data_IF_493826517554
#
_entry.id   IF_493826517554
#
_cell.length_a   1.000
_cell.length_b   1.000
_cell.length_c   1.000
_cell.angle_alpha   90.00
_cell.angle_beta   90.00
_cell.angle_gamma   90.00
#
_symmetry.space_group_name_H-M   'P 1'
#
loop_
_entity.id
_entity.type
_entity.pdbx_description
1 polymer ?
#
# COMPACT_ATOMS: atom_id res chain seq x y z
N UNK A 1 -2.77 -12.10 3.67
CA UNK A 1 -3.12 -11.82 1.65
C UNK A 1 -4.74 -12.14 1.43
N UNK A 2 -4.93 -13.92 1.00
CA UNK A 2 -6.20 -14.10 1.04
C UNK A 2 -7.27 -13.91 1.57
N UNK A 3 -7.01 -13.12 2.84
CA UNK A 3 -8.19 -12.13 3.75
C UNK A 3 -8.49 -10.90 3.13
N UNK A 4 -7.24 -10.25 2.96
CA UNK A 4 -7.60 -9.12 1.95
C UNK A 4 -8.05 -8.85 0.76
N UNK A 5 -7.47 -9.89 -0.32
CA UNK A 5 -8.07 -10.02 -1.30
C UNK A 5 -9.64 -10.31 -1.20
N UNK A 6 -10.03 -11.20 0.25
CA UNK A 6 -11.51 -11.62 -0.31
C UNK A 6 -11.92 -10.72 0.39
N UNK A 7 -11.46 -9.28 1.12
CA UNK A 7 -12.70 -8.52 1.18
C UNK A 7 -12.13 -7.05 0.53
N UNK A 8 -11.35 -7.02 -0.23
CA UNK A 8 -11.51 -5.97 -1.49
C UNK A 8 -12.07 -6.57 -2.60
N UNK A 9 -12.62 -7.54 -3.13
CA UNK A 9 -13.13 -8.24 -3.94
C UNK A 9 -14.92 -8.24 -3.58
N UNK A 10 -14.98 -8.08 -2.06
CA UNK A 10 -16.66 -7.50 -1.65
C UNK A 10 -17.11 -6.30 -1.70
N UNK A 11 -16.22 -5.74 -2.58
CA UNK A 11 -16.46 -4.03 -2.73
C UNK A 11 -16.81 -3.54 -4.08
N UNK A 12 -16.51 -4.60 -5.00
CA UNK A 12 -16.54 -4.36 -6.40
C UNK A 12 -18.72 -4.19 -6.46
N UNK A 13 -18.76 -3.07 -7.09
CA UNK A 13 -20.14 -2.95 -7.86
C UNK A 13 -20.60 -2.18 -6.26
N UNK A 14 -20.08 -2.14 -5.04
CA UNK A 14 -20.26 -1.57 -3.70
C UNK A 14 -20.79 0.03 -4.17
N UNK A 15 -20.18 0.63 -4.77
CA UNK A 15 -20.12 2.29 -5.00
C UNK A 15 -18.42 3.04 -4.28
N UNK A 16 -18.16 1.62 -3.52
CA UNK A 16 -16.77 2.15 -3.20
C UNK A 16 -16.36 2.92 -3.72
N UNK A 17 -14.75 3.41 -3.70
CA UNK A 17 -14.10 4.05 -4.98
C UNK A 17 -12.40 3.94 -4.84
N UNK A 18 -12.39 3.49 -3.82
CA UNK A 18 -10.98 2.59 -3.32
C UNK A 18 -10.95 1.96 -1.73
N UNK A 19 -9.78 1.70 -1.51
CA UNK A 19 -9.64 1.09 -0.76
C UNK A 19 -7.81 1.33 0.13
N UNK A 20 -7.58 1.77 1.35
CA UNK A 20 -6.62 1.73 2.45
C UNK A 20 -6.63 0.64 3.06
N UNK A 21 -5.34 0.15 2.56
CA UNK A 21 -5.00 -1.18 2.88
C UNK A 21 -3.51 -0.89 3.90
N UNK A 22 -3.65 -1.86 5.27
CA UNK A 22 -2.41 -1.62 6.02
C UNK A 22 -1.19 -2.81 5.95
N UNK A 23 -0.13 -2.59 6.41
CA UNK A 23 0.56 -3.47 5.78
C UNK A 23 0.36 -4.44 7.20
N UNK A 24 0.05 -5.83 6.81
CA UNK A 24 0.34 -6.92 7.51
C UNK A 24 0.61 -6.89 8.72
N UNK A 25 -0.14 -7.20 9.89
CA UNK A 25 -0.02 -6.58 11.01
C UNK A 25 0.48 -8.01 12.24
N UNK A 26 1.58 -8.12 12.70
CA UNK A 26 1.63 -9.71 13.43
C UNK A 26 2.94 -10.10 12.65
N UNK A 27 2.57 -10.78 11.42
CA UNK A 27 3.37 -11.83 10.98
C UNK A 27 4.77 -11.30 10.72
N UNK A 28 5.17 -10.03 10.48
CA UNK A 28 5.94 -9.54 10.10
C UNK A 28 7.06 -9.99 8.56
N UNK A 29 6.29 -9.30 7.86
CA UNK A 29 7.14 -10.37 6.37
C UNK A 29 7.94 -9.33 6.11
N UNK A 30 8.77 -9.78 4.97
CA UNK A 30 9.75 -9.15 4.40
C UNK A 30 9.60 -7.80 3.44
N UNK A 31 10.14 -7.11 3.43
CA UNK A 31 10.08 -6.41 1.82
C UNK A 31 9.63 -6.61 0.32
N UNK A 32 10.04 -8.03 0.21
CA UNK A 32 9.63 -8.69 -1.03
C UNK A 32 7.99 -9.83 -0.08
N UNK A 33 8.09 -9.80 0.68
CA UNK A 33 6.81 -10.33 0.73
C UNK A 33 5.35 -9.12 1.21
N UNK A 34 6.10 -7.69 1.39
CA UNK A 34 4.87 -6.93 1.38
C UNK A 34 4.58 -6.12 0.59
N UNK A 35 5.98 -6.55 -0.80
CA UNK A 35 5.51 -6.03 -2.23
C UNK A 35 4.59 -7.13 -2.88
N UNK A 36 4.81 -8.24 -3.03
CA UNK A 36 4.09 -9.72 -3.24
C UNK A 36 2.86 -9.69 -2.86
N UNK A 37 2.45 -9.16 -1.42
CA UNK A 37 1.20 -8.99 0.00
C UNK A 37 0.09 -7.92 -1.38
N UNK A 38 0.51 -6.61 -1.39
CA UNK A 38 0.08 -5.91 -2.29
C UNK A 38 -0.25 -5.40 -3.69
N UNK A 39 0.38 -6.46 -4.40
CA UNK A 39 0.90 -6.57 -5.52
C UNK A 39 -0.56 -7.53 -5.74
N UNK A 40 -0.86 -8.72 -5.12
CA UNK A 40 -1.45 -9.45 -5.38
C UNK A 40 -3.28 -9.16 -4.94
N UNK A 41 -3.23 -8.27 -3.88
CA UNK A 41 -4.17 -7.22 -3.36
C UNK A 41 -4.73 -6.59 -4.90
N UNK A 42 -3.81 -6.20 -5.55
CA UNK A 42 -3.73 -5.07 -6.18
C UNK A 42 -4.57 -5.51 -8.12
N UNK A 43 -4.13 -7.16 -8.23
CA UNK A 43 -4.51 -7.98 -9.39
C UNK A 43 -5.57 -8.33 -9.43
N UNK A 44 -6.09 -8.22 -7.73
CA UNK A 44 -7.49 -8.59 -7.86
C UNK A 44 -9.25 -8.19 -7.97
N UNK A 45 -8.43 -6.90 -7.71
CA UNK A 45 -10.03 -5.60 -8.02
C UNK A 45 -9.29 -4.75 -8.97
N UNK A 46 -10.57 -4.23 -9.51
CA UNK A 46 -10.20 -2.63 -10.54
C UNK A 46 -10.30 -1.32 -9.83
N UNK A 47 -10.01 -1.65 -8.56
CA UNK A 47 -10.57 -0.62 -7.19
C UNK A 47 -9.39 0.27 -7.06
N UNK A 48 -9.02 1.55 -7.07
CA UNK A 48 -7.64 2.05 -6.66
C UNK A 48 -6.90 1.49 -5.32
N UNK A 49 -6.17 1.00 -5.02
CA UNK A 49 -5.40 1.08 -3.51
C UNK A 49 -4.55 2.08 -3.00
N UNK A 50 -4.87 2.12 -1.72
CA UNK A 50 -3.78 3.30 -1.31
C UNK A 50 -3.00 2.47 -0.09
N UNK A 51 -1.75 2.64 -0.08
CA UNK A 51 -0.52 1.40 0.77
C UNK A 51 -1.33 2.17 1.80
N UNK A 52 -0.70 1.47 3.40
CA UNK A 52 -1.18 2.05 4.66
C UNK A 52 0.06 1.79 5.18
N UNK A 53 1.08 2.41 6.07
CA UNK A 53 2.26 2.18 6.82
C UNK A 53 1.89 2.90 8.20
N UNK A 54 2.20 2.13 8.92
CA UNK A 54 1.65 2.60 10.52
C UNK A 54 2.85 1.89 11.35
N UNK A 55 4.91 1.98 10.97
CA UNK A 55 4.77 0.49 11.85
C UNK A 55 4.94 0.64 13.14
N UNK A 56 4.83 1.89 13.94
CA UNK A 56 4.30 1.78 15.04
C UNK A 56 2.72 0.70 16.06
N UNK A 57 2.12 0.17 15.04
CA UNK A 57 1.04 -0.40 15.14
C UNK A 57 1.08 -1.61 14.42
N UNK A 58 2.09 -2.17 13.51
CA UNK A 58 2.11 -3.15 12.46
C UNK A 58 2.95 -3.85 13.10
N UNK A 59 4.27 -3.67 13.35
CA UNK A 59 5.31 -4.00 13.92
C UNK A 59 6.38 -4.22 12.28
N UNK A 60 5.52 -3.22 11.27
CA UNK A 60 6.25 -3.89 9.92
C UNK A 60 6.10 -2.17 9.45
N UNK A 61 7.62 -2.36 8.56
CA UNK A 61 7.74 -0.80 8.10
C UNK A 61 7.85 -0.87 6.65
N UNK A 62 7.35 -0.84 5.82
CA UNK A 62 7.22 -0.51 4.23
C UNK A 62 8.49 0.68 3.80
N UNK A 63 9.14 0.23 3.35
CA UNK A 63 10.27 1.27 3.45
C UNK A 63 10.03 2.03 1.75
N UNK A 64 10.75 2.95 1.69
CA UNK A 64 10.78 3.96 0.44
C UNK A 64 10.80 3.57 -1.03
N UNK A 65 11.58 2.64 -0.89
CA UNK A 65 12.23 1.77 -2.28
C UNK A 65 11.02 0.41 -2.67
N UNK A 66 10.53 -0.19 -1.59
CA UNK A 66 9.24 -0.72 -1.59
C UNK A 66 8.64 -0.05 -1.91
N UNK A 67 7.92 1.19 -1.80
CA UNK A 67 6.64 1.88 -2.01
C UNK A 67 7.04 2.29 -3.54
N UNK A 68 8.12 2.77 -3.74
CA UNK A 68 8.42 3.39 -5.36
C UNK A 68 8.47 1.89 -6.29
N UNK A 69 8.76 0.77 -5.55
CA UNK A 69 8.23 -0.77 -6.80
C UNK A 69 6.73 -0.69 -6.62
N UNK A 70 5.73 -0.78 -5.97
CA UNK A 70 4.42 -0.87 -5.85
C UNK A 70 3.48 0.58 -6.71
N UNK A 71 4.21 1.51 -6.79
CA UNK A 71 3.55 2.66 -7.20
C UNK A 71 3.82 2.65 -8.80
N UNK A 72 4.05 1.50 -9.16
CA UNK A 72 3.89 1.19 -10.87
C UNK A 72 3.28 0.46 -11.03
N UNK A 73 2.49 -0.27 -10.25
CA UNK A 73 1.38 -1.31 -10.43
C UNK A 73 0.00 -0.59 -10.48
N UNK A 74 -0.66 -0.58 -11.28
CA UNK A 74 -1.33 -0.12 -12.26
C UNK A 74 -2.69 0.82 -11.22
N UNK A 75 -3.24 0.37 -10.42
CA UNK A 75 -4.38 0.89 -9.09
C UNK A 75 -3.52 1.07 -7.67
N UNK A 76 -2.28 0.95 -8.03
CA UNK A 76 -1.78 1.59 -6.42
C UNK A 76 -1.50 2.61 -6.96
N UNK A 77 -2.59 3.10 -6.30
CA UNK A 77 -2.59 4.97 -6.47
C UNK A 77 -1.94 6.20 -5.70
N UNK A 78 -1.41 5.77 -4.21
CA UNK A 78 -0.74 6.46 -2.98
C UNK A 78 -0.76 5.62 -2.31
N UNK A 79 0.10 6.36 -1.17
CA UNK A 79 0.24 5.88 0.36
C UNK A 79 -0.21 6.82 1.35
N UNK A 80 -0.58 6.37 2.06
CA UNK A 80 -0.46 7.07 3.78
C UNK A 80 0.55 6.49 4.52
N UNK A 81 1.26 7.53 4.89
CA UNK A 81 2.71 7.62 5.49
C UNK A 81 2.26 8.26 6.98
N UNK A 82 2.35 7.24 7.96
CA UNK A 82 2.08 7.64 9.34
C UNK A 82 3.11 7.57 10.41
N UNK A 83 4.45 7.52 9.49
CA UNK A 83 5.77 7.52 10.78
C UNK A 83 6.13 8.88 11.14
N UNK A 84 5.93 9.74 10.72
CA UNK A 84 5.49 11.16 11.27
C UNK A 84 7.11 11.95 10.58
N UNK A 85 8.11 11.02 9.70
CA UNK A 85 9.15 11.42 9.28
C UNK A 85 8.77 12.55 7.93
N UNK A 86 9.30 13.75 8.01
CA UNK A 86 9.26 14.32 6.92
C UNK A 86 10.01 13.77 5.55
N UNK A 87 11.49 13.52 5.84
CA UNK A 87 12.47 13.13 5.03
C UNK A 87 11.84 11.64 4.71
N UNK A 88 11.08 11.38 5.30
CA UNK A 88 10.67 9.77 4.56
C UNK A 88 9.66 10.22 3.31
N UNK A 89 9.06 11.26 3.62
CA UNK A 89 7.92 11.28 2.67
C UNK A 89 8.63 11.97 1.29
N UNK A 90 9.68 12.82 1.42
CA UNK A 90 10.54 13.46 0.71
C UNK A 90 11.09 12.07 -0.59
N UNK A 91 12.09 11.24 0.58
CA UNK A 91 12.22 10.04 -0.63
C UNK A 91 11.40 9.35 -1.11
N UNK A 92 9.95 8.80 -0.56
CA UNK A 92 8.81 8.57 -1.63
C UNK A 92 8.67 8.90 -2.49
N UNK A 93 8.54 10.47 -2.64
CA UNK A 93 8.52 11.63 -3.76
C UNK A 93 9.36 11.30 -4.38
N UNK A 94 11.00 11.17 -4.36
CA UNK A 94 11.53 11.01 -5.60
C UNK A 94 11.46 9.45 -6.27
N UNK A 95 10.96 8.49 -5.67
CA UNK A 95 10.81 7.52 -6.38
C UNK A 95 9.57 6.72 -7.12
N UNK A 96 8.40 8.17 -6.84
CA UNK A 96 7.27 7.61 -7.32
C UNK A 96 6.57 8.83 -8.61
N UNK A 97 6.14 8.75 -9.36
CA UNK A 97 5.34 9.61 -10.76
C UNK A 97 4.74 10.71 -9.64
N UNK A 98 4.53 12.30 -10.26
CA UNK A 98 3.86 13.49 -9.88
C UNK A 98 2.64 13.30 -9.29
N UNK A 99 1.59 12.47 -10.03
CA UNK A 99 0.57 11.97 -9.58
C UNK A 99 0.25 10.48 -8.33
N UNK A 100 1.32 10.39 -8.01
CA UNK A 100 1.24 9.07 -6.78
C UNK A 100 1.01 10.10 -5.83
N UNK A 101 -0.55 9.74 -4.36
CA UNK A 101 -1.04 10.07 -3.95
C UNK A 101 0.11 10.03 -2.75
N UNK A 102 0.10 11.35 -1.89
CA UNK A 102 1.71 10.80 -0.66
C UNK A 102 0.00 11.63 0.34
N UNK A 103 -0.14 11.08 1.58
CA UNK A 103 -1.61 11.11 2.69
C UNK A 103 -0.41 11.06 3.96
#
# INVERSE_FOLDING_TARGET
>A
TAEAISLTQRFNDSGIVGCLTVTPYYNRPSQEGLYQHFKAIAEHTDLPQILYNVPSRTGCDLLPETVGRLAKVKNIIGIKEATGNLTRVNQIKELVSDDFVLL
#
